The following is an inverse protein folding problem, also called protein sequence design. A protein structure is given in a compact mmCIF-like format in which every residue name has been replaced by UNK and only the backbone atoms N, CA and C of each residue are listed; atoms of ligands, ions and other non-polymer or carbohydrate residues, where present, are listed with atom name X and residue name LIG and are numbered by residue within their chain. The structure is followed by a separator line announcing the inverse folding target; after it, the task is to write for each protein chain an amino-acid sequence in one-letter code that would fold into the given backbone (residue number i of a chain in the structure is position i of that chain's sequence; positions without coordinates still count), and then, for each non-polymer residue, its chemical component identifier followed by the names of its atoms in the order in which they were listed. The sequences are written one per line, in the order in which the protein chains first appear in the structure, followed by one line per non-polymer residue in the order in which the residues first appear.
data_IF_547258429747
#
_entry.id   IF_547258429747
#
_cell.length_a   1.000
_cell.length_b   1.000
_cell.length_c   1.000
_cell.angle_alpha   90.00
_cell.angle_beta   90.00
_cell.angle_gamma   90.00
#
_symmetry.space_group_name_H-M   'P 1'
#
loop_
_entity.id
_entity.type
_entity.pdbx_description
1 polymer ?
#
# COMPACT_ATOMS: atom_id res chain seq x y z
N UNK A 1 -7.16 -12.99 -32.49
CA UNK A 1 -5.97 -12.87 -31.63
C UNK A 1 -6.18 -13.07 -29.88
N UNK A 2 -6.24 -14.03 -29.03
CA UNK A 2 -6.57 -14.57 -27.96
C UNK A 2 -6.46 -13.08 -27.03
N UNK A 3 -7.35 -12.61 -26.19
CA UNK A 3 -6.73 -11.45 -25.09
C UNK A 3 -7.17 -12.72 -23.89
N UNK A 4 -6.10 -13.54 -23.53
CA UNK A 4 -6.24 -14.01 -22.46
C UNK A 4 -5.93 -13.56 -20.92
N UNK A 5 -7.53 -12.96 -20.63
CA UNK A 5 -7.37 -12.57 -18.83
C UNK A 5 -6.48 -13.12 -18.34
N UNK A 6 -5.45 -12.01 -17.55
CA UNK A 6 -4.26 -12.80 -16.38
C UNK A 6 -5.35 -13.68 -15.41
N UNK A 7 -4.88 -15.35 -15.24
CA UNK A 7 -5.43 -15.95 -14.41
C UNK A 7 -5.51 -14.79 -12.77
N UNK A 8 -6.38 -14.94 -12.31
CA UNK A 8 -6.29 -14.72 -10.95
C UNK A 8 -6.17 -15.68 -9.90
N UNK A 9 -4.69 -15.73 -10.67
CA UNK A 9 -3.85 -17.34 -9.95
C UNK A 9 -2.55 -16.79 -9.70
N UNK A 10 -2.29 -16.08 -8.74
CA UNK A 10 -1.14 -16.37 -7.74
C UNK A 10 -1.29 -15.38 -6.43
N UNK A 11 -2.13 -15.87 -6.17
CA UNK A 11 -2.38 -15.46 -4.35
C UNK A 11 -1.87 -16.87 -3.40
N UNK A 12 -0.65 -16.64 -3.44
CA UNK A 12 0.32 -17.63 -2.60
C UNK A 12 0.25 -17.22 -0.73
N UNK A 13 -0.75 -17.59 -0.26
CA UNK A 13 -0.65 -17.15 1.34
C UNK A 13 -0.15 -18.14 1.67
N UNK A 14 0.99 -18.16 2.06
CA UNK A 14 1.75 -19.14 2.97
C UNK A 14 0.85 -19.34 4.28
N UNK A 15 0.27 -20.68 4.28
CA UNK A 15 0.04 -21.02 5.70
C UNK A 15 1.24 -21.09 6.77
N UNK A 16 0.56 -19.95 7.74
CA UNK A 16 1.22 -20.31 8.96
C UNK A 16 -0.01 -19.98 10.12
N UNK A 17 0.49 -20.97 10.58
CA UNK A 17 -0.57 -21.43 11.97
C UNK A 17 -0.91 -20.00 12.96
N UNK A 18 -2.36 -20.41 13.89
CA UNK A 18 -2.58 -19.54 14.31
C UNK A 18 -2.39 -18.82 15.35
N UNK A 19 -1.07 -18.52 15.93
CA UNK A 19 -0.38 -17.66 17.00
C UNK A 19 1.16 -17.47 16.22
N UNK A 20 1.60 -17.87 14.88
CA UNK A 20 2.70 -17.27 14.35
C UNK A 20 3.01 -16.09 13.72
N UNK A 21 2.10 -14.96 13.70
CA UNK A 21 2.37 -13.83 12.81
C UNK A 21 3.61 -13.14 13.21
N UNK A 22 3.97 -12.61 12.37
CA UNK A 22 5.12 -12.08 12.43
C UNK A 22 5.15 -10.26 13.53
N UNK A 23 5.61 -10.07 14.38
CA UNK A 23 5.72 -9.20 15.02
C UNK A 23 7.60 -8.89 15.56
N UNK A 24 7.56 -8.25 16.44
CA UNK A 24 6.65 -7.13 17.28
C UNK A 24 6.61 -5.88 16.64
N UNK A 25 7.26 -5.39 15.43
CA UNK A 25 6.97 -4.66 14.80
C UNK A 25 5.45 -4.18 14.39
N UNK A 26 5.14 -3.45 12.89
CA UNK A 26 4.14 -3.33 12.44
C UNK A 26 4.02 -3.44 10.82
N UNK A 27 3.04 -3.23 10.07
CA UNK A 27 2.73 -2.76 8.96
C UNK A 27 1.74 -2.07 8.92
N UNK A 28 1.98 -0.43 7.77
CA UNK A 28 1.42 0.24 7.86
C UNK A 28 1.04 0.00 6.23
N UNK A 29 -0.08 -0.30 5.72
CA UNK A 29 -1.14 -0.01 4.32
C UNK A 29 -1.43 1.04 3.97
N UNK A 30 -0.60 2.10 2.89
CA UNK A 30 -1.75 3.41 2.84
C UNK A 30 -2.40 2.67 1.33
N UNK A 31 -3.69 3.15 1.33
CA UNK A 31 -4.76 2.73 0.53
C UNK A 31 -5.69 4.15 -0.10
N UNK A 32 -6.25 3.66 -1.41
CA UNK A 32 -7.05 4.84 -1.41
C UNK A 32 -7.31 5.25 -3.53
N UNK A 33 -8.08 5.99 -3.64
CA UNK A 33 -8.31 5.85 -5.34
C UNK A 33 -7.53 6.27 -5.99
N UNK A 34 -7.07 6.81 -6.87
CA UNK A 34 -5.70 7.04 -7.68
C UNK A 34 -6.62 8.62 -7.86
N UNK A 35 -5.68 9.48 -7.36
CA UNK A 35 -5.41 11.00 -7.36
C UNK A 35 -6.02 11.35 -5.87
N UNK A 36 -6.22 10.35 -4.98
CA UNK A 36 -6.10 10.87 -3.39
C UNK A 36 -4.92 11.31 -2.75
N UNK A 37 -3.91 11.60 -2.89
CA UNK A 37 -2.39 11.70 -2.96
C UNK A 37 -1.68 10.94 -2.38
N UNK A 38 -2.15 10.09 -2.23
CA UNK A 38 -0.94 8.85 -1.24
C UNK A 38 0.25 9.00 -1.54
N UNK A 39 0.78 9.39 -2.73
CA UNK A 39 2.38 9.02 -2.46
C UNK A 39 2.77 10.51 -2.47
N UNK A 40 2.33 12.22 -2.61
CA UNK A 40 2.35 13.06 -1.67
C UNK A 40 2.36 13.19 -0.42
N UNK A 41 1.41 12.02 0.07
CA UNK A 41 1.21 12.42 1.70
C UNK A 41 2.96 11.18 2.11
N UNK A 42 2.64 9.91 1.70
CA UNK A 42 4.35 9.54 2.15
C UNK A 42 5.70 10.22 1.82
N UNK A 43 5.55 10.76 0.70
CA UNK A 43 6.88 11.07 0.72
C UNK A 43 6.73 12.77 1.50
N UNK A 44 6.35 13.23 1.69
CA UNK A 44 5.78 14.62 2.34
C UNK A 44 6.40 14.19 3.95
N UNK A 45 5.91 13.30 4.62
CA UNK A 45 5.96 12.21 5.65
C UNK A 45 7.30 11.44 5.73
N UNK A 46 7.85 11.18 4.75
CA UNK A 46 9.63 10.52 5.13
C UNK A 46 10.44 11.59 4.62
N UNK A 47 10.14 12.78 4.27
CA UNK A 47 11.06 14.44 3.85
C UNK A 47 10.87 14.47 5.66
N UNK A 48 10.32 14.38 6.22
CA UNK A 48 9.74 15.02 7.85
C UNK A 48 10.95 14.09 9.01
N UNK A 49 11.07 12.67 8.64
CA UNK A 49 11.64 11.83 9.39
C UNK A 49 12.77 10.91 8.64
N UNK A 50 13.43 11.88 8.08
CA UNK A 50 14.60 11.12 7.23
C UNK A 50 15.59 11.10 8.31
N UNK A 51 16.06 9.66 8.24
CA UNK A 51 17.00 8.92 9.01
C UNK A 51 16.44 8.07 10.43
N UNK A 52 15.33 8.43 10.31
CA UNK A 52 14.21 7.42 11.91
C UNK A 52 14.37 5.66 11.17
N UNK A 53 15.37 4.97 11.70
CA UNK A 53 15.48 3.92 11.80
C UNK A 53 14.65 2.86 11.65
N UNK A 54 13.50 3.11 12.97
CA UNK A 54 12.17 2.58 12.83
C UNK A 54 11.70 2.70 11.36
N UNK A 55 11.19 3.45 10.99
CA UNK A 55 10.72 3.83 9.68
C UNK A 55 11.09 2.96 8.49
N UNK A 56 10.81 2.38 7.45
CA UNK A 56 10.40 1.64 6.28
C UNK A 56 9.82 2.06 5.34
N UNK A 57 10.62 3.13 4.24
CA UNK A 57 9.29 3.91 3.44
C UNK A 57 9.61 2.39 2.28
N UNK A 58 8.10 1.37 1.95
CA UNK A 58 8.84 0.29 0.75
C UNK A 58 8.93 0.79 -0.12
N UNK A 59 10.14 0.80 -1.32
CA UNK A 59 9.46 0.54 -2.21
C UNK A 59 9.21 -0.85 -2.94
N UNK A 60 8.46 -0.74 -3.52
CA UNK A 60 7.78 -1.76 -4.73
C UNK A 60 7.95 -2.32 -5.16
N UNK A 61 7.92 -3.67 -5.81
CA UNK A 61 8.42 -4.33 -7.23
C UNK A 61 6.90 -4.27 -7.74
N UNK A 62 7.45 -3.84 -9.13
CA UNK A 62 6.20 -3.78 -9.72
C UNK A 62 6.48 -4.41 -11.42
N UNK A 63 5.51 -4.97 -11.98
CA UNK A 63 5.60 -5.62 -13.19
C UNK A 63 5.60 -4.75 -14.39
N UNK A 64 6.01 -3.27 -14.03
CA UNK A 64 5.51 -1.84 -14.97
C UNK A 64 7.22 -1.51 -15.65
N UNK A 65 7.26 -1.37 -16.80
CA UNK A 65 8.64 -0.64 -17.00
C UNK A 65 8.36 0.25 -16.14
N UNK A 66 10.07 0.33 -15.76
CA UNK A 66 10.97 1.66 -15.06
C UNK A 66 11.17 3.44 -15.69
N UNK A 67 10.33 3.21 -16.91
CA UNK A 67 10.43 4.80 -18.01
C UNK A 67 9.11 5.20 -17.93
N UNK A 68 7.65 4.51 -17.37
CA UNK A 68 6.51 4.79 -17.01
C UNK A 68 6.33 6.18 -15.96
N UNK A 69 7.40 6.28 -15.41
CA UNK A 69 7.52 7.41 -14.50
C UNK A 69 6.81 8.25 -13.54
N UNK A 70 6.09 7.87 -12.93
CA UNK A 70 5.15 8.05 -11.65
C UNK A 70 5.26 7.92 -10.34
N UNK A 71 6.22 6.74 -10.43
CA UNK A 71 6.25 6.42 -8.59
C UNK A 71 7.61 5.75 -8.02
N UNK A 72 8.05 5.90 -6.91
CA UNK A 72 9.38 4.88 -6.76
C UNK A 72 8.77 3.70 -6.56
N UNK A 73 9.36 3.00 -7.90
CA UNK A 73 9.38 1.53 -7.07
C UNK A 73 10.76 0.73 -8.10
N UNK A 74 10.72 -0.36 -8.02
CA UNK A 74 11.53 -1.40 -8.72
C UNK A 74 10.68 -2.19 -10.38
N UNK A 75 11.53 -1.75 -10.96
CA UNK A 75 11.00 -2.68 -11.94
C UNK A 75 10.93 -4.09 -12.24
N UNK A 76 10.80 -4.72 -12.21
CA UNK A 76 11.04 -6.23 -12.74
C UNK A 76 10.03 -7.04 -13.35
N UNK A 77 10.64 -7.66 -14.20
CA UNK A 77 9.54 -8.57 -15.02
C UNK A 77 8.94 -9.54 -14.40
N UNK A 78 7.66 -10.22 -15.28
CA UNK A 78 6.19 -10.94 -14.78
C UNK A 78 7.25 -12.39 -14.25
N UNK A 79 8.20 -12.70 -15.22
CA UNK A 79 8.74 -14.36 -14.69
C UNK A 79 9.65 -14.09 -13.51
N UNK A 80 9.96 -13.09 -13.14
CA UNK A 80 10.86 -13.05 -12.04
C UNK A 80 10.59 -12.63 -11.15
N UNK A 81 9.11 -11.91 -10.73
CA UNK A 81 8.33 -11.82 -10.18
C UNK A 81 7.56 -12.82 -9.44
N UNK A 82 7.38 -13.77 -11.00
CA UNK A 82 6.46 -15.29 -9.99
C UNK A 82 7.09 -16.02 -9.40
N UNK A 83 8.84 -15.78 -10.29
CA UNK A 83 9.64 -16.73 -9.39
C UNK A 83 9.92 -16.31 -8.07
N UNK A 84 9.61 -15.47 -7.66
CA UNK A 84 10.38 -14.97 -6.68
C UNK A 84 8.66 -15.25 -5.39
N UNK A 85 8.01 -14.87 -5.86
CA UNK A 85 6.72 -15.45 -5.22
C UNK A 85 5.91 -16.69 -4.85
N UNK A 86 6.86 -17.65 -5.59
CA UNK A 86 7.09 -19.15 -6.04
C UNK A 86 7.64 -19.30 -4.94
N UNK A 87 9.17 -19.17 -4.80
CA UNK A 87 9.99 -19.18 -3.81
C UNK A 87 9.87 -18.68 -2.83
N UNK A 88 9.16 -17.71 -2.40
CA UNK A 88 8.99 -17.26 -0.75
C UNK A 88 9.79 -15.69 -0.69
N UNK A 89 10.35 -15.59 -1.54
CA UNK A 89 11.71 -14.09 -1.72
C UNK A 89 10.52 -12.66 -1.98
N UNK A 90 9.24 -12.82 -1.68
CA UNK A 90 8.24 -11.53 -1.41
C UNK A 90 7.62 -11.58 -0.03
N UNK A 91 6.84 -10.58 0.73
CA UNK A 91 6.90 -10.07 1.59
C UNK A 91 4.88 -10.56 1.73
N UNK A 92 4.50 -9.56 0.72
CA UNK A 92 3.07 -9.71 0.10
C UNK A 92 3.04 -9.65 -1.34
N UNK A 93 2.21 -10.10 -2.07
CA UNK A 93 2.05 -10.03 -3.82
C UNK A 93 0.25 -9.68 -3.80
N UNK A 94 0.29 -8.71 -5.02
CA UNK A 94 -1.25 -8.63 -5.34
C UNK A 94 -1.12 -8.08 -6.68
N UNK A 95 -2.69 -8.80 -8.09
CA UNK A 95 -2.67 -7.99 -9.30
C UNK A 95 -3.34 -6.96 -9.16
N UNK A 96 -3.46 -5.98 -9.58
CA UNK A 96 -3.95 -4.89 -9.93
C UNK A 96 -3.72 -4.26 -11.63
N UNK A 97 -4.81 -3.87 -12.03
CA UNK A 97 -4.72 -3.00 -13.47
C UNK A 97 -3.89 -3.96 -14.61
N UNK A 98 -4.03 -5.37 -14.19
CA UNK A 98 -2.69 -6.13 -15.38
C UNK A 98 -1.71 -6.18 -15.22
N UNK A 99 -1.44 -5.52 -13.94
CA UNK A 99 -0.10 -5.66 -13.07
C UNK A 99 0.46 -6.36 -12.17
N UNK A 100 1.38 -7.25 -11.56
CA UNK A 100 1.76 -7.60 -10.18
C UNK A 100 2.35 -6.95 -9.38
N UNK A 101 1.97 -6.91 -8.33
CA UNK A 101 3.29 -6.05 -7.30
C UNK A 101 3.46 -6.74 -6.22
N UNK A 102 4.81 -6.75 -5.34
CA UNK A 102 4.95 -7.00 -4.40
C UNK A 102 5.84 -6.33 -3.45
N UNK A 103 5.54 -6.89 -2.21
CA UNK A 103 6.52 -6.25 -1.07
C UNK A 103 8.11 -7.12 -1.19
N UNK A 104 8.85 -6.41 -0.86
CA UNK A 104 10.38 -7.33 -1.06
C UNK A 104 10.36 -7.57 0.21
N UNK A 105 10.91 -8.84 0.45
CA UNK A 105 10.97 -9.63 1.86
C UNK A 105 12.00 -9.14 2.85
N UNK A 106 12.12 -7.73 2.76
CA UNK A 106 13.23 -7.63 3.48
C UNK A 106 11.87 -6.63 4.41
N UNK A 107 11.02 -6.79 4.08
CA UNK A 107 9.72 -6.07 5.26
C UNK A 107 9.30 -6.97 6.13
N UNK A 108 9.80 -8.35 5.62
CA UNK A 108 9.05 -9.59 6.99
C UNK A 108 10.24 -9.27 8.25
N UNK A 109 11.83 -8.86 7.62
CA UNK A 109 12.59 -8.55 8.41
C UNK A 109 12.68 -7.57 8.80
N UNK A 110 12.70 -6.39 8.40
CA UNK A 110 12.12 -5.00 9.58
C UNK A 110 10.79 -4.81 10.46
N UNK A 111 10.06 -5.86 10.13
CA UNK A 111 9.04 -6.12 11.26
C UNK A 111 8.59 -7.47 12.19
N UNK A 112 9.90 -8.13 11.85
CA UNK A 112 10.63 -9.34 12.57
C UNK A 112 11.57 -8.66 13.89
N UNK A 113 11.94 -7.23 13.63
CA UNK A 113 12.83 -6.66 14.29
C UNK A 113 12.19 -5.66 15.41
N UNK A 114 11.16 -5.52 14.85
CA UNK A 114 10.53 -4.50 16.05
C UNK A 114 10.00 -3.48 15.16
N UNK A 115 10.48 -3.21 13.52
CA UNK A 115 10.33 -1.92 12.82
C UNK A 115 8.58 -1.45 12.15
N UNK A 116 8.66 -0.24 11.94
CA UNK A 116 7.69 0.03 10.89
C UNK A 116 7.65 -0.32 9.53
N UNK A 117 7.03 -0.74 8.79
CA UNK A 117 7.23 -0.70 7.05
C UNK A 117 6.17 -0.06 6.75
N UNK A 118 6.12 1.08 5.96
CA UNK A 118 4.90 1.66 5.28
C UNK A 118 4.75 1.59 3.96
N UNK A 119 3.82 1.88 3.44
CA UNK A 119 3.24 0.93 1.99
C UNK A 119 2.27 1.22 1.53
N UNK A 120 2.53 1.90 0.20
CA UNK A 120 1.67 2.06 -0.84
C UNK A 120 1.09 0.98 -1.14
N UNK A 121 -0.29 0.58 -0.87
CA UNK A 121 -0.42 -0.91 -1.20
C UNK A 121 -2.02 -0.68 -1.44
N UNK A 122 -3.24 -1.48 -2.14
CA UNK A 122 -3.83 -1.89 -2.48
C UNK A 122 -5.39 -2.62 -0.74
N UNK A 123 -6.32 -2.35 -1.24
CA UNK A 123 -7.27 -2.87 -0.41
C UNK A 123 -7.04 -4.84 -0.60
N UNK A 124 -7.11 -4.97 -1.47
CA UNK A 124 -6.77 -6.41 -1.79
C UNK A 124 -5.64 -7.15 -0.71
N UNK A 125 -4.75 -6.48 -0.51
CA UNK A 125 -3.85 -7.36 0.20
C UNK A 125 -3.94 -6.81 2.05
N UNK A 126 -4.96 -6.31 2.71
CA UNK A 126 -5.72 -6.06 3.91
C UNK A 126 -5.66 -7.28 4.29
N UNK A 127 -6.58 -8.11 4.09
CA UNK A 127 -6.48 -9.81 4.81
C UNK A 127 -5.51 -10.50 4.55
N UNK A 128 -4.19 -10.53 3.78
CA UNK A 128 -3.22 -11.35 3.87
C UNK A 128 -2.26 -10.74 5.22
N UNK A 129 -2.79 -8.92 4.99
CA UNK A 129 -1.29 -8.62 5.83
C UNK A 129 -1.72 -8.89 6.94
N UNK A 130 -2.99 -8.87 7.54
CA UNK A 130 -4.01 -9.12 8.78
C UNK A 130 -3.26 -10.64 9.58
N UNK A 131 -3.70 -11.63 8.45
CA UNK A 131 -3.01 -13.05 8.73
C UNK A 131 -1.85 -12.89 9.16
N UNK A 132 -0.91 -12.26 8.16
CA UNK A 132 0.85 -12.83 8.59
C UNK A 132 1.52 -11.64 9.24
N UNK A 133 0.88 -10.43 9.76
CA UNK A 133 1.74 -9.47 10.93
C UNK A 133 0.57 -9.39 11.81
N UNK A 134 1.38 -9.28 13.28
CA UNK A 134 0.52 -9.19 14.41
C UNK A 134 -0.11 -8.11 14.72
N UNK A 135 0.52 -7.03 13.71
CA UNK A 135 0.31 -5.51 13.92
C UNK A 135 -0.20 -5.22 12.43
N UNK A 136 -1.18 -4.78 12.20
CA UNK A 136 -1.31 -3.52 11.09
C UNK A 136 -2.16 -2.59 10.83
N UNK A 137 -1.59 -1.45 9.97
CA UNK A 137 -2.74 -0.10 10.41
C UNK A 137 -3.27 -0.28 8.99
N UNK A 138 -4.11 0.47 8.57
CA UNK A 138 -4.65 0.68 7.38
C UNK A 138 -5.34 2.40 7.19
N UNK A 139 -4.32 2.97 6.55
CA UNK A 139 -4.40 4.40 6.22
C UNK A 139 -5.40 4.91 5.14
N UNK A 140 -6.73 4.94 5.18
CA UNK A 140 -7.03 5.02 4.11
C UNK A 140 -7.02 6.50 3.32
N UNK A 141 -6.45 7.03 2.48
CA UNK A 141 -6.44 8.52 1.82
C UNK A 141 -7.51 8.73 0.86
N UNK A 142 -8.57 9.64 0.93
CA UNK A 142 -10.30 10.08 0.16
C UNK A 142 -9.53 11.16 0.08
N UNK A 143 -10.63 11.74 -0.92
CA UNK A 143 -11.31 13.13 -1.58
C UNK A 143 -12.71 13.12 -1.83
N UNK A 144 -13.44 14.15 -1.78
CA UNK A 144 -14.80 14.20 -2.78
C UNK A 144 -14.58 13.85 -3.88
N UNK A 145 -15.39 12.81 -4.74
CA UNK A 145 -15.30 12.64 -6.02
C UNK A 145 -15.04 13.65 -6.55
N UNK A 146 -15.84 14.81 -7.26
CA UNK A 146 -15.38 15.94 -7.71
C UNK A 146 -13.83 16.13 -7.59
N UNK A 147 -13.07 15.99 -6.65
CA UNK A 147 -11.46 16.76 -6.22
C UNK A 147 -10.46 15.70 -6.98
N UNK A 148 -11.18 14.41 -6.42
CA UNK A 148 -10.65 13.20 -7.49
C UNK A 148 -10.63 13.36 -8.94
N UNK A 149 -11.50 13.74 -9.31
CA UNK A 149 -11.88 13.84 -11.20
C UNK A 149 -10.89 15.26 -11.40
N UNK A 150 -11.00 16.51 -10.78
CA UNK A 150 -10.36 17.24 -10.98
C UNK A 150 -8.75 17.18 -10.96
N UNK A 151 -8.19 16.68 -9.76
CA UNK A 151 -6.82 16.12 -10.24
C UNK A 151 -6.21 14.98 -11.06
N UNK A 152 -7.33 13.86 -11.81
CA UNK A 152 -7.28 13.41 -12.17
C UNK A 152 -7.21 13.82 -13.88
N UNK A 153 -7.80 14.79 -13.94
CA UNK A 153 -8.28 15.93 -15.21
C UNK A 153 -6.98 16.80 -15.75
N UNK A 154 -6.11 17.08 -14.72
CA UNK A 154 -5.43 17.56 -14.77
C UNK A 154 -3.93 17.10 -14.97
N UNK A 155 -4.05 15.42 -14.98
CA UNK A 155 -3.14 14.69 -15.78
C UNK A 155 -3.32 14.27 -16.86
N UNK A 156 -4.23 14.88 -17.55
CA UNK A 156 -4.19 15.18 -19.20
C UNK A 156 -4.51 13.42 -19.80
N UNK A 157 -4.87 12.59 -19.27
CA UNK A 157 -4.39 11.37 -19.85
C UNK A 157 -6.07 10.16 -19.94
N UNK A 158 -7.07 10.86 -19.58
CA UNK A 158 -8.20 9.92 -18.58
C UNK A 158 -9.55 10.59 -18.97
N UNK A 159 -10.53 9.83 -20.10
CA UNK A 159 -11.74 11.21 -20.68
C UNK A 159 -12.39 10.92 -18.88
N UNK A 160 -13.99 12.11 -19.10
CA UNK A 160 -14.54 12.09 -17.99
C UNK A 160 -15.17 10.38 -17.89
N UNK A 161 -15.46 9.61 -18.66
CA UNK A 161 -15.87 8.38 -18.18
C UNK A 161 -15.47 7.57 -17.27
N UNK A 162 -13.84 7.37 -18.08
CA UNK A 162 -12.74 6.46 -17.26
C UNK A 162 -12.77 7.64 -15.34
N UNK A 163 -12.97 8.62 -15.44
CA UNK A 163 -12.55 9.07 -14.39
C UNK A 163 -14.49 8.09 -13.36
N UNK A 164 -15.17 8.93 -14.12
CA UNK A 164 -16.68 8.63 -13.13
C UNK A 164 -16.60 6.65 -12.81
N UNK A 165 -16.16 6.43 -13.78
CA UNK A 165 -16.46 4.95 -13.70
C UNK A 165 -15.49 4.32 -12.49
N UNK A 166 -13.99 4.82 -12.85
CA UNK A 166 -12.79 4.89 -10.82
C UNK A 166 -13.68 5.41 -9.55
N UNK A 167 -14.28 5.87 -9.68
CA UNK A 167 -15.18 7.20 -8.76
C UNK A 167 -15.97 5.95 -8.25
N UNK A 168 -17.15 5.62 -9.34
CA UNK A 168 -18.29 4.89 -8.73
C UNK A 168 -17.63 3.49 -7.31
N UNK A 169 -16.31 2.85 -8.04
CA UNK A 169 -15.67 1.74 -7.43
C UNK A 169 -15.22 2.36 -5.89
N UNK A 170 -15.48 3.41 -5.75
CA UNK A 170 -15.16 3.91 -4.48
C UNK A 170 -15.87 3.90 -3.07
N UNK A 171 -16.80 3.29 -2.96
CA UNK A 171 -17.19 2.28 -1.64
C UNK A 171 -16.35 1.32 -1.15
N UNK A 172 -14.96 1.51 -0.66
CA UNK A 172 -14.19 1.10 -0.21
C UNK A 172 -14.72 0.25 1.39
N UNK A 173 -14.40 -1.04 0.95
CA UNK A 173 -14.90 -1.62 2.77
C UNK A 173 -13.42 -2.34 2.98
N UNK A 174 -13.31 -2.25 4.08
CA UNK A 174 -11.79 -2.55 4.59
C UNK A 174 -11.91 -3.73 5.49
N UNK A 175 -13.25 -4.54 5.41
CA UNK A 175 -13.64 -5.75 5.88
C UNK A 175 -13.35 -5.49 7.55
N UNK A 176 -13.10 -6.52 7.95
CA UNK A 176 -12.78 -6.47 9.89
C UNK A 176 -11.12 -5.73 9.87
N UNK A 177 -10.29 -4.97 9.14
CA UNK A 177 -9.54 -4.71 9.57
C UNK A 177 -9.75 -3.98 11.12
N UNK A 178 -8.99 -4.03 12.05
CA UNK A 178 -8.92 -3.59 13.31
C UNK A 178 -8.70 -2.45 13.24
N UNK A 179 -7.36 -1.85 12.79
CA UNK A 179 -7.25 -0.20 12.99
C UNK A 179 -7.40 0.49 11.83
N UNK A 180 -8.10 1.23 11.13
CA UNK A 180 -8.63 2.16 9.83
C UNK A 180 -8.52 3.19 10.59
N UNK A 181 -7.53 4.41 9.86
CA UNK A 181 -7.81 5.44 9.76
C UNK A 181 -8.41 6.02 8.77
N UNK A 182 -9.32 6.94 8.77
CA UNK A 182 -9.37 7.78 6.87
C UNK A 182 -9.08 9.08 7.16
N UNK A 183 -8.20 9.36 6.18
CA UNK A 183 -7.48 11.20 5.74
C UNK A 183 -8.11 11.26 4.31
N UNK A 184 -9.03 12.66 4.86
CA UNK A 184 -9.79 13.20 3.28
C UNK A 184 -9.18 14.16 3.12
N UNK A 185 -8.51 13.93 1.93
CA UNK A 185 -6.89 14.83 1.41
C UNK A 185 -7.37 16.21 0.75
N UNK A 186 -8.15 16.56 1.63
CA UNK A 186 -9.23 17.87 0.70
C UNK A 186 -7.93 19.88 1.13
N UNK A 187 -7.85 19.42 2.41
CA UNK A 187 -6.52 20.58 2.77
C UNK A 187 -4.85 20.89 1.87
N UNK A 188 -4.27 21.89 2.48
CA UNK A 188 -3.00 22.04 2.46
C UNK A 188 -2.23 20.59 2.34
N UNK A 189 -1.26 20.37 2.22
CA UNK A 189 -0.25 18.74 1.88
C UNK A 189 0.05 18.94 2.91
N UNK A 190 0.51 19.93 3.90
CA UNK A 190 1.15 20.25 5.10
C UNK A 190 0.07 19.40 6.34
N UNK A 191 -1.22 19.87 6.34
CA UNK A 191 -2.20 19.29 7.05
C UNK A 191 -2.41 18.23 6.73
N UNK A 192 -2.14 17.36 5.63
CA UNK A 192 -2.49 15.82 5.15
C UNK A 192 -1.21 15.41 5.77
N UNK A 193 -0.23 15.84 5.60
CA UNK A 193 1.57 15.25 5.83
C UNK A 193 0.66 15.23 7.72
N UNK A 194 0.71 15.81 8.26
CA UNK A 194 0.09 16.12 9.93
C UNK A 194 -0.48 14.93 10.23
N UNK A 195 -1.45 14.84 9.79
CA UNK A 195 -2.69 13.66 9.87
C UNK A 195 -1.88 12.73 9.55
N UNK A 196 -1.15 12.27 8.68
CA UNK A 196 -0.35 11.08 8.15
C UNK A 196 0.24 10.62 9.32
N UNK A 197 1.00 11.73 9.83
CA UNK A 197 2.16 11.58 10.70
C UNK A 197 1.76 11.37 12.67
N UNK A 198 0.28 11.75 12.64
CA UNK A 198 0.05 11.24 13.99
C UNK A 198 -0.55 10.31 13.70
N UNK A 199 -1.24 10.00 12.75
CA UNK A 199 -2.18 8.11 13.06
C UNK A 199 -0.86 7.06 13.28
N UNK A 200 0.18 7.50 12.18
CA UNK A 200 1.49 6.68 12.71
C UNK A 200 2.46 6.43 13.60
N UNK A 201 2.24 7.49 14.86
CA UNK A 201 2.55 7.57 15.92
C UNK A 201 1.60 7.27 16.80
N UNK A 202 0.90 7.55 16.48
CA UNK A 202 -0.59 6.67 17.60
C UNK A 202 -0.21 5.08 17.37
N UNK A 203 -0.12 4.91 16.04
CA UNK A 203 0.18 3.22 15.80
C UNK A 203 1.31 2.83 16.57
N UNK A 204 2.73 3.48 16.26
CA UNK A 204 4.02 3.13 17.43
C UNK A 204 3.49 3.35 18.58
N UNK A 205 3.13 4.02 19.34
CA UNK A 205 2.40 4.12 20.53
C UNK A 205 2.33 2.97 21.07
N UNK A 206 1.05 2.31 20.18
CA UNK A 206 0.17 1.63 20.74
C UNK A 206 1.37 0.17 20.55
N UNK A 207 2.23 0.17 19.64
CA UNK A 207 3.20 -1.26 19.70
C UNK A 207 3.72 -1.51 20.87
N UNK A 208 4.21 -0.01 21.40
CA UNK A 208 5.27 -0.36 22.50
C UNK A 208 4.04 -0.49 23.55
N UNK A 209 3.06 -0.31 23.92
CA UNK A 209 2.27 -1.30 24.88
C UNK A 209 1.73 -2.44 25.38
N UNK A 210 1.91 -3.43 23.60
CA UNK A 210 1.81 -4.76 23.59
C UNK A 210 2.96 -5.60 23.80
N UNK A 211 4.17 -4.93 24.08
CA UNK A 211 5.31 -5.66 24.36
C UNK A 211 5.42 -5.95 25.57
#
# INVERSE_FOLDING_TARGET
MRGDALPDQSLTATQAQVDGRLGHGGLVIVVGPSGAGKDSLIEGYKAKVAGHSMLMFVRRLITRPAEAGHEDHEAISYTELEKKIENGDVALSWGAHNLLYALPKSVDSHIGSGGVAIANGSRRIIPHALAKYQHTLVIHITAPVEVLAHRLAQRGRETEEDIASRLRRAEMTFGSAPNVTTIENVSSLDVGVALFEQAIETFIKGLSQDR
#
